data_IF_312098519779
#
_entry.id   IF_312098519779
#
_cell.length_a   1.000
_cell.length_b   1.000
_cell.length_c   1.000
_cell.angle_alpha   90.00
_cell.angle_beta   90.00
_cell.angle_gamma   90.00
#
_symmetry.space_group_name_H-M   'P 1'
#
loop_
_entity.id
_entity.type
_entity.pdbx_description
1 polymer ?
#
# COMPACT_ATOMS: atom_id res chain seq x y z
N UNK A 1 4.32 -84.85 10.21
CA UNK A 1 5.03 -83.78 9.92
C UNK A 1 6.35 -83.91 9.35
N UNK A 2 5.99 -83.83 7.51
CA UNK A 2 7.34 -83.86 7.02
C UNK A 2 8.13 -82.75 6.40
N UNK A 3 9.65 -83.37 6.23
CA UNK A 3 10.90 -83.05 5.38
C UNK A 3 10.39 -81.53 5.00
N UNK A 4 11.73 -80.96 5.40
CA UNK A 4 13.07 -81.00 4.86
C UNK A 4 13.72 -80.48 3.39
N UNK A 5 14.37 -80.01 3.27
CA UNK A 5 15.47 -79.35 1.48
C UNK A 5 14.46 -79.01 0.77
N UNK A 6 15.15 -77.90 0.80
CA UNK A 6 15.93 -76.99 -0.22
C UNK A 6 15.95 -75.62 -0.53
N UNK A 7 17.11 -75.16 -1.36
CA UNK A 7 18.40 -74.85 -1.25
C UNK A 7 18.78 -73.73 -2.11
N UNK A 8 20.02 -72.65 -2.11
CA UNK A 8 20.93 -71.70 -2.77
C UNK A 8 20.72 -70.82 -3.25
N UNK A 9 21.64 -69.95 -3.64
CA UNK A 9 21.55 -68.84 -4.78
C UNK A 9 20.92 -67.56 -4.76
N UNK A 10 21.05 -66.69 -4.89
CA UNK A 10 22.12 -65.78 -5.27
C UNK A 10 22.60 -64.49 -3.85
N UNK A 11 23.86 -64.37 -3.37
CA UNK A 11 25.38 -63.61 -3.85
C UNK A 11 24.62 -61.68 -4.64
N UNK A 12 25.07 -60.59 -4.45
CA UNK A 12 26.23 -60.67 -3.66
C UNK A 12 26.34 -59.05 -3.61
N UNK A 13 27.07 -57.81 -3.06
CA UNK A 13 28.49 -58.24 -2.41
C UNK A 13 27.82 -56.64 -1.32
N UNK A 14 28.52 -56.20 -0.10
CA UNK A 14 29.78 -56.34 0.89
C UNK A 14 30.78 -55.18 0.85
N UNK A 15 30.54 -54.13 1.81
CA UNK A 15 31.78 -53.17 1.62
C UNK A 15 32.85 -52.30 1.12
N UNK A 16 33.61 -52.07 2.18
CA UNK A 16 34.25 -50.70 1.15
C UNK A 16 33.56 -49.37 0.48
N UNK A 17 34.45 -47.95 1.01
CA UNK A 17 35.67 -47.32 1.46
C UNK A 17 34.77 -46.41 2.71
N UNK A 18 35.92 -46.39 3.81
CA UNK A 18 36.41 -45.38 4.95
C UNK A 18 37.74 -44.69 4.46
N UNK A 19 37.65 -43.55 5.04
CA UNK A 19 38.46 -42.63 4.78
C UNK A 19 39.60 -42.64 3.08
N UNK A 20 39.03 -41.04 3.10
CA UNK A 20 40.13 -39.96 1.96
C UNK A 20 39.63 -39.09 3.15
N UNK A 21 40.79 -38.67 3.89
CA UNK A 21 41.85 -37.31 3.76
C UNK A 21 41.60 -36.46 2.92
N UNK A 22 41.56 -35.05 4.15
CA UNK A 22 41.27 -33.59 3.91
C UNK A 22 42.10 -33.57 2.67
N UNK A 23 41.92 -32.81 1.82
CA UNK A 23 42.18 -31.78 0.96
C UNK A 23 41.30 -31.08 -0.32
N UNK A 24 40.33 -29.39 0.78
CA UNK A 24 39.84 -28.83 0.06
C UNK A 24 39.40 -27.82 0.44
N UNK A 25 40.73 -26.91 1.13
CA UNK A 25 40.64 -25.87 1.80
C UNK A 25 40.89 -24.69 0.96
N UNK A 26 40.32 -24.46 -0.39
CA UNK A 26 41.03 -23.95 -1.71
C UNK A 26 39.35 -23.05 -1.88
N UNK A 27 39.40 -21.45 -1.46
CA UNK A 27 38.67 -20.17 -1.96
C UNK A 27 37.62 -20.49 -2.48
N UNK A 28 36.31 -21.51 -1.85
CA UNK A 28 35.20 -20.43 -1.45
C UNK A 28 35.04 -19.42 -0.91
N UNK A 29 36.06 -18.07 -1.19
CA UNK A 29 35.14 -17.15 -1.12
C UNK A 29 34.77 -16.30 -1.99
N UNK A 30 33.20 -16.92 -1.89
CA UNK A 30 32.05 -16.26 -2.70
C UNK A 30 32.07 -14.99 -2.05
N UNK A 31 31.85 -13.58 -2.59
CA UNK A 31 31.94 -12.88 -1.56
C UNK A 31 30.09 -12.51 -1.67
N UNK A 32 29.89 -13.15 -0.43
CA UNK A 32 29.14 -12.61 0.56
C UNK A 32 29.62 -11.06 0.99
N UNK A 33 29.01 -10.36 -0.73
CA UNK A 33 28.80 -8.56 -0.28
C UNK A 33 27.25 -8.62 0.77
N UNK A 34 27.52 -9.18 2.03
CA UNK A 34 27.13 -8.38 2.97
C UNK A 34 27.34 -6.95 2.98
N UNK A 35 25.54 -6.52 2.81
CA UNK A 35 24.86 -5.55 2.05
C UNK A 35 25.16 -4.44 3.81
N UNK A 36 26.24 -4.24 4.73
CA UNK A 36 26.76 -3.71 5.45
C UNK A 36 27.04 -2.13 5.62
N UNK A 37 25.76 -1.48 4.83
CA UNK A 37 24.91 -0.20 4.80
C UNK A 37 24.13 -0.49 5.98
N UNK A 38 24.48 0.89 6.92
CA UNK A 38 23.44 1.00 7.70
C UNK A 38 22.04 1.67 6.58
N UNK A 39 21.26 2.05 7.39
CA UNK A 39 20.53 3.40 6.57
C UNK A 39 20.13 4.49 6.58
N UNK A 40 20.65 5.67 5.87
CA UNK A 40 20.77 6.48 5.23
C UNK A 40 19.49 7.72 4.81
N UNK A 41 19.79 9.16 4.32
CA UNK A 41 19.27 9.61 3.44
C UNK A 41 18.72 8.88 2.35
N UNK A 42 19.79 8.64 1.90
CA UNK A 42 19.78 8.02 0.38
C UNK A 42 19.08 6.76 0.37
N UNK A 43 18.77 5.97 1.59
CA UNK A 43 18.25 4.91 0.76
C UNK A 43 16.66 4.96 0.71
N UNK A 44 16.22 6.24 1.31
CA UNK A 44 14.76 7.00 0.99
C UNK A 44 14.38 7.11 -0.56
N UNK A 45 15.47 7.49 -1.49
CA UNK A 45 15.85 8.00 -2.91
C UNK A 45 14.94 7.40 -3.84
N UNK A 46 13.90 8.63 -4.13
CA UNK A 46 12.62 8.30 -5.04
C UNK A 46 11.30 8.93 -4.97
N UNK A 47 10.58 8.18 -5.81
CA UNK A 47 9.11 8.39 -5.18
C UNK A 47 8.48 7.29 -4.63
N UNK A 48 7.36 7.62 -4.14
CA UNK A 48 6.27 6.90 -2.88
C UNK A 48 5.07 7.21 -3.36
N UNK A 49 4.40 6.30 -3.19
CA UNK A 49 2.71 6.35 -3.05
C UNK A 49 3.06 6.22 -1.29
N UNK A 50 1.55 7.69 -0.99
CA UNK A 50 1.65 7.47 0.60
C UNK A 50 0.18 7.47 0.47
N UNK A 51 -0.46 6.41 1.42
CA UNK A 51 -1.72 7.00 1.90
C UNK A 51 -1.73 6.67 3.57
N UNK A 52 -2.77 7.94 3.71
CA UNK A 52 -3.07 8.48 4.88
C UNK A 52 -3.80 8.73 5.41
N UNK A 53 -4.42 7.90 6.73
CA UNK A 53 -5.40 7.74 7.56
C UNK A 53 -5.62 8.54 8.69
N UNK A 54 -6.39 8.89 8.83
CA UNK A 54 -6.59 9.24 10.97
C UNK A 54 -7.25 8.34 11.45
N UNK A 55 -6.98 8.38 12.86
CA UNK A 55 -6.86 6.84 13.55
C UNK A 55 -7.27 7.75 15.28
N UNK A 56 -8.87 7.79 15.46
CA UNK A 56 -9.05 8.20 16.62
C UNK A 56 -10.24 9.10 16.55
N UNK A 57 -9.78 10.09 17.10
CA UNK A 57 -10.79 11.45 17.48
C UNK A 57 -11.86 11.76 16.80
N UNK A 58 -12.01 12.27 16.49
CA UNK A 58 -13.52 12.86 15.53
C UNK A 58 -13.43 13.15 14.10
N UNK A 59 -14.37 13.30 13.47
CA UNK A 59 -14.63 13.81 11.84
C UNK A 59 -13.52 12.47 11.14
N UNK A 60 -13.69 11.47 10.42
CA UNK A 60 -12.27 10.55 10.08
C UNK A 60 -12.10 11.33 8.92
N UNK A 61 -10.45 11.28 8.52
CA UNK A 61 -10.23 11.74 7.20
C UNK A 61 -9.13 10.98 6.83
N UNK A 62 -9.03 11.01 5.03
CA UNK A 62 -7.94 9.94 5.05
C UNK A 62 -7.49 10.53 3.40
N UNK A 63 -6.34 10.25 3.19
CA UNK A 63 -6.11 10.94 1.50
C UNK A 63 -4.76 10.22 1.35
N UNK A 64 -4.68 10.56 0.26
CA UNK A 64 -3.67 9.84 -1.27
C UNK A 64 -2.24 10.98 -1.28
N UNK A 65 -1.36 10.65 -1.34
CA UNK A 65 0.17 11.65 -1.63
C UNK A 65 0.72 10.83 -2.44
N UNK A 66 1.68 11.67 -3.34
CA UNK A 66 3.14 10.98 -4.01
C UNK A 66 4.25 12.09 -3.42
N UNK A 67 4.94 11.31 -2.73
CA UNK A 67 6.30 12.66 -2.03
C UNK A 67 7.52 11.67 -3.13
N UNK A 68 8.20 12.98 -3.80
CA UNK A 68 9.94 12.32 -3.86
C UNK A 68 10.33 12.67 -2.77
N UNK A 69 11.40 12.11 -2.42
CA UNK A 69 12.61 12.29 -1.22
C UNK A 69 13.84 12.08 -1.90
N UNK A 70 14.64 13.18 -1.87
CA UNK A 70 15.85 13.61 -2.81
C UNK A 70 17.08 12.70 -2.81
N UNK A 71 17.22 12.59 -1.94
CA UNK A 71 18.35 11.20 -1.41
C UNK A 71 19.11 11.62 -0.37
N UNK A 72 19.25 13.29 -0.15
CA UNK A 72 19.91 14.17 0.92
C UNK A 72 19.39 14.35 1.90
N UNK A 73 17.92 14.68 1.97
CA UNK A 73 17.23 15.12 3.11
C UNK A 73 16.01 15.85 3.16
N UNK A 74 15.53 16.36 1.87
CA UNK A 74 14.65 17.23 1.43
C UNK A 74 13.35 16.39 0.55
N UNK A 75 12.04 16.44 0.84
CA UNK A 75 10.88 15.99 0.18
C UNK A 75 10.07 17.27 -0.17
N UNK A 76 9.42 16.71 -1.50
CA UNK A 76 8.47 17.36 -2.25
C UNK A 76 7.00 16.08 -3.09
N UNK A 77 6.15 17.09 -2.89
CA UNK A 77 5.21 16.28 -3.86
C UNK A 77 3.77 16.90 -3.78
N UNK A 78 2.56 15.68 -4.31
CA UNK A 78 1.42 16.61 -4.04
C UNK A 78 0.48 15.99 -3.17
N UNK A 79 -0.54 15.92 -2.57
CA UNK A 79 -1.89 15.36 -2.03
C UNK A 79 -2.67 15.63 -1.78
N UNK A 80 -3.57 14.33 -1.86
CA UNK A 80 -5.06 15.17 -2.47
C UNK A 80 -5.54 14.35 -1.20
N UNK A 81 -6.35 15.23 0.25
CA UNK A 81 -6.75 14.99 1.02
C UNK A 81 -7.99 15.01 0.59
N UNK A 82 -9.18 14.07 1.56
CA UNK A 82 -10.36 13.93 2.02
C UNK A 82 -10.45 14.71 3.53
N UNK A 83 -10.89 16.08 3.36
CA UNK A 83 -11.05 16.57 4.49
C UNK A 83 -12.58 16.85 5.45
N UNK A 84 -13.21 16.46 6.56
CA UNK A 84 -14.17 17.57 7.35
C UNK A 84 -14.59 18.63 6.20
N UNK A 85 -16.13 19.45 6.41
CA UNK A 85 -16.05 20.82 5.53
C UNK A 85 -15.94 21.50 6.71
N UNK A 86 -17.56 22.34 7.02
CA UNK A 86 -18.30 22.74 8.12
C UNK A 86 -19.30 21.85 8.98
N UNK A 87 -19.61 21.01 8.46
CA UNK A 87 -20.42 20.04 8.55
C UNK A 87 -19.77 18.48 9.50
N UNK A 88 -20.22 17.90 9.92
CA UNK A 88 -19.48 16.67 9.99
C UNK A 88 -19.75 15.76 8.91
N UNK A 89 -20.83 15.96 7.92
CA UNK A 89 -21.34 15.17 6.68
C UNK A 89 -20.70 15.74 5.29
N UNK A 90 -20.32 17.11 5.50
CA UNK A 90 -19.49 18.03 4.29
C UNK A 90 -18.01 17.17 4.22
N UNK A 91 -17.48 16.78 2.97
CA UNK A 91 -16.48 16.58 2.65
C UNK A 91 -15.47 17.57 1.41
N UNK A 92 -14.34 17.54 1.97
CA UNK A 92 -13.91 18.49 1.08
C UNK A 92 -12.72 17.68 0.22
N UNK A 93 -12.45 17.52 -0.88
CA UNK A 93 -11.11 17.34 -1.25
C UNK A 93 -10.33 18.05 -2.08
N UNK A 94 -9.16 18.67 -1.34
CA UNK A 94 -8.12 19.67 -1.29
C UNK A 94 -7.00 19.22 -1.75
N UNK A 95 -6.27 19.48 -2.66
CA UNK A 95 -5.66 19.13 -3.67
C UNK A 95 -4.57 20.31 -3.10
N UNK A 96 -3.00 19.94 -2.50
CA UNK A 96 -2.54 20.31 -1.38
C UNK A 96 -0.79 19.97 -2.45
N UNK A 97 -0.04 21.29 -2.20
CA UNK A 97 1.41 20.89 -2.94
C UNK A 97 2.57 20.81 -1.07
N UNK A 98 2.95 19.68 -1.50
CA UNK A 98 4.01 19.23 -0.15
C UNK A 98 5.12 19.73 -0.52
N UNK A 99 6.06 19.95 0.12
CA UNK A 99 7.42 20.34 0.60
C UNK A 99 7.89 19.89 2.16
N UNK A 100 9.27 19.47 2.34
CA UNK A 100 9.90 19.17 3.70
C UNK A 100 11.22 18.47 3.92
N UNK A 101 11.39 18.01 5.14
CA UNK A 101 12.93 17.69 5.71
C UNK A 101 12.86 16.65 6.17
N UNK A 102 13.67 15.38 6.00
CA UNK A 102 13.56 14.35 6.28
C UNK A 102 15.06 13.76 7.08
N UNK A 103 15.23 12.89 8.01
CA UNK A 103 16.17 12.30 8.50
C UNK A 103 15.93 10.81 8.95
N UNK A 104 17.10 9.72 8.11
CA UNK A 104 17.15 8.67 8.70
C UNK A 104 18.68 8.56 9.32
N UNK A 105 18.30 7.34 10.44
CA UNK A 105 18.95 6.87 11.82
C UNK A 105 19.71 5.52 11.00
N UNK A 106 20.79 5.34 11.65
CA UNK A 106 21.60 3.71 10.98
C UNK A 106 20.71 2.55 10.91
N UNK A 107 19.63 2.68 12.34
CA UNK A 107 18.45 1.06 11.73
C UNK A 107 17.36 1.33 11.43
N UNK A 108 17.27 2.20 10.29
CA UNK A 108 15.97 2.89 9.46
C UNK A 108 14.79 3.32 10.43
N UNK A 109 15.38 3.80 11.16
CA UNK A 109 13.95 4.50 12.18
C UNK A 109 14.35 6.25 11.46
N UNK A 110 13.65 7.02 11.93
CA UNK A 110 13.89 8.60 11.60
C UNK A 110 12.35 9.66 12.01
N UNK A 111 13.37 10.52 11.19
CA UNK A 111 11.64 11.79 11.17
C UNK A 111 11.49 12.57 10.17
N UNK A 112 10.06 12.75 10.03
CA UNK A 112 9.89 13.49 8.46
C UNK A 112 9.08 14.88 9.16
N UNK A 113 9.46 16.35 8.64
CA UNK A 113 8.82 17.26 8.43
C UNK A 113 7.75 17.79 7.41
N UNK A 114 6.91 17.28 7.44
CA UNK A 114 5.97 17.92 6.33
C UNK A 114 5.30 19.39 6.26
N UNK A 115 5.31 20.55 5.13
CA UNK A 115 5.08 21.32 5.25
C UNK A 115 4.24 21.84 3.91
N UNK A 116 2.97 21.66 4.03
CA UNK A 116 1.73 21.58 3.10
C UNK A 116 1.10 22.82 3.02
N UNK A 117 1.32 23.42 1.96
CA UNK A 117 1.02 25.39 1.34
C UNK A 117 -0.81 25.06 1.19
N UNK A 118 -1.88 25.48 1.85
CA UNK A 118 -2.74 25.91 2.17
C UNK A 118 -3.82 27.24 0.77
N UNK A 119 -4.59 26.92 0.47
CA UNK A 119 -4.80 27.89 -0.53
C UNK A 119 -5.31 29.31 -0.20
N UNK A 120 -5.38 29.37 0.91
CA UNK A 120 -5.21 30.94 1.79
C UNK A 120 -3.69 31.32 2.20
N UNK A 121 -2.57 30.44 1.61
CA UNK A 121 -1.28 31.28 1.67
C UNK A 121 -0.28 30.85 2.66
N UNK A 122 -1.38 29.89 3.60
CA UNK A 122 -0.81 30.00 5.03
C UNK A 122 -0.01 28.25 4.72
N UNK A 123 0.76 28.30 5.78
CA UNK A 123 1.61 26.91 5.67
C UNK A 123 1.32 25.81 6.93
N UNK A 124 0.53 24.72 6.59
CA UNK A 124 0.61 23.74 7.76
C UNK A 124 1.85 22.87 8.11
N UNK A 125 2.78 22.81 9.15
CA UNK A 125 3.87 21.82 9.39
C UNK A 125 3.37 20.40 10.09
N UNK A 126 4.14 19.47 9.76
CA UNK A 126 2.91 18.17 10.20
C UNK A 126 4.74 17.29 10.83
N UNK A 127 5.21 16.91 11.78
CA UNK A 127 6.32 16.32 12.43
C UNK A 127 5.52 14.49 12.45
N UNK A 128 6.61 13.92 11.82
CA UNK A 128 6.24 12.67 11.82
C UNK A 128 7.26 11.92 12.46
N UNK A 129 7.29 11.04 13.26
CA UNK A 129 8.21 9.91 13.52
C UNK A 129 7.76 8.96 12.47
N UNK A 130 9.35 8.28 11.60
CA UNK A 130 9.00 7.09 11.03
C UNK A 130 10.17 5.99 11.16
N UNK A 131 9.07 4.86 10.49
CA UNK A 131 10.54 3.66 10.25
C UNK A 131 9.95 2.90 9.36
N UNK A 132 11.60 2.52 8.31
CA UNK A 132 11.71 1.72 7.16
C UNK A 132 11.30 0.25 7.52
N UNK A 133 10.30 -0.75 7.12
CA UNK A 133 9.47 -1.69 7.39
C UNK A 133 9.69 -2.90 6.15
N UNK A 134 10.13 -2.52 5.31
CA UNK A 134 10.78 -3.02 3.84
C UNK A 134 12.06 -2.33 3.29
N UNK A 135 13.27 -3.16 2.49
CA UNK A 135 13.97 -2.69 2.15
C UNK A 135 14.18 -3.90 0.92
N UNK A 136 14.67 -3.10 -0.13
CA UNK A 136 15.77 -3.88 -0.97
C UNK A 136 17.26 -3.44 -1.06
N UNK A 137 18.46 -4.98 -1.10
CA UNK A 137 19.73 -5.00 -0.79
C UNK A 137 20.38 -5.27 -2.05
N UNK A 138 20.54 -4.56 -3.35
CA UNK A 138 21.45 -4.68 -4.07
C UNK A 138 22.55 -4.00 -4.01
N UNK A 139 22.85 -2.73 -3.98
CA UNK A 139 24.12 -1.88 -3.69
C UNK A 139 24.30 -1.65 -2.27
N UNK A 140 23.23 -1.23 -1.61
CA UNK A 140 22.70 -0.29 -0.67
C UNK A 140 21.36 -0.60 -0.15
N UNK A 141 21.00 -0.27 0.70
CA UNK A 141 19.60 -0.85 1.14
C UNK A 141 18.73 0.72 0.79
N UNK A 142 18.16 0.28 0.29
CA UNK A 142 16.75 0.89 -0.62
C UNK A 142 15.93 0.32 -0.23
N UNK A 143 15.10 1.60 0.28
CA UNK A 143 13.47 1.43 1.41
C UNK A 143 12.52 1.22 0.26
N UNK A 144 11.38 0.21 0.58
CA UNK A 144 10.42 0.04 -0.58
C UNK A 144 9.20 -0.15 0.54
N UNK A 145 9.35 -0.05 1.85
CA UNK A 145 8.01 0.97 2.51
C UNK A 145 8.37 0.77 4.03
N UNK A 146 7.75 2.22 4.10
CA UNK A 146 7.70 2.76 5.20
C UNK A 146 6.48 2.95 6.14
N UNK A 147 6.20 3.14 7.37
CA UNK A 147 5.13 3.24 8.04
C UNK A 147 5.89 4.93 9.04
N UNK A 148 4.71 6.07 8.99
CA UNK A 148 4.92 7.01 9.55
C UNK A 148 3.80 7.58 10.53
N UNK A 149 3.85 7.94 11.79
CA UNK A 149 2.94 8.60 12.46
C UNK A 149 3.17 9.86 13.07
N UNK A 150 2.48 10.45 12.85
CA UNK A 150 2.09 12.08 13.60
C UNK A 150 2.59 12.23 15.35
N UNK A 151 3.41 13.16 15.65
CA UNK A 151 3.87 12.73 16.99
C UNK A 151 3.00 14.18 18.33
N UNK A 152 1.71 14.59 16.84
CA UNK A 152 0.90 15.12 17.83
C UNK A 152 -0.78 14.79 17.05
N UNK A 153 -1.55 15.88 18.51
CA UNK A 153 -3.07 15.49 17.52
C UNK A 153 -3.31 16.16 16.36
N UNK A 154 -4.01 15.71 14.99
CA UNK A 154 -4.29 16.89 14.43
C UNK A 154 -5.25 17.79 15.07
N UNK A 155 -5.22 18.78 14.81
CA UNK A 155 -6.20 20.12 15.79
C UNK A 155 -7.49 20.29 15.32
N UNK A 156 -7.52 19.68 14.10
CA UNK A 156 -9.16 19.85 13.49
C UNK A 156 -9.95 18.48 14.10
N UNK A 157 -9.01 17.18 14.11
CA UNK A 157 -9.82 16.08 14.28
C UNK A 157 -9.27 15.40 15.73
N UNK A 158 -8.74 15.80 16.23
CA UNK A 158 -7.82 15.23 17.73
C UNK A 158 -7.60 13.78 17.47
N UNK A 159 -7.66 13.10 16.16
CA UNK A 159 -7.19 11.99 15.64
C UNK A 159 -5.67 11.83 15.75
N UNK A 160 -4.24 10.76 15.37
CA UNK A 160 -3.84 10.87 14.82
C UNK A 160 -3.33 9.88 13.33
N UNK A 161 -2.60 11.06 12.01
CA UNK A 161 -2.28 10.51 10.96
C UNK A 161 -1.06 9.42 11.21
N UNK A 162 -1.68 8.19 10.82
CA UNK A 162 -1.51 7.25 10.10
C UNK A 162 -0.55 7.11 8.78
N UNK A 163 0.42 7.32 8.06
CA UNK A 163 0.68 6.88 7.19
C UNK A 163 1.60 5.65 6.38
N UNK A 164 0.90 5.15 5.29
CA UNK A 164 1.81 4.07 4.44
C UNK A 164 2.61 4.29 3.78
N UNK A 165 3.84 4.61 3.17
CA UNK A 165 4.02 5.21 2.01
C UNK A 165 5.10 3.76 1.38
N UNK A 166 4.94 3.44 0.15
CA UNK A 166 5.44 2.32 -0.72
C UNK A 166 6.05 2.89 -1.80
N UNK A 167 7.29 2.32 -1.92
CA UNK A 167 8.14 3.22 -3.29
C UNK A 167 7.15 2.41 -4.34
N UNK A 168 7.51 3.79 -5.32
CA UNK A 168 7.10 3.37 -7.03
C UNK A 168 8.58 3.22 -7.33
N UNK A 169 8.32 2.85 -8.82
CA UNK A 169 9.58 2.41 -9.79
C UNK A 169 9.85 3.61 -10.83
N UNK A 170 10.88 3.71 -11.06
CA UNK A 170 11.26 4.98 -11.41
C UNK A 170 10.62 4.71 -12.76
N UNK A 171 11.10 3.74 -13.18
CA UNK A 171 11.05 4.05 -15.04
C UNK A 171 9.33 3.36 -15.09
N UNK A 172 9.26 3.77 -16.82
CA UNK A 172 8.03 3.56 -17.27
C UNK A 172 6.66 4.52 -16.83
N UNK A 173 5.13 4.43 -17.24
CA UNK A 173 4.72 5.64 -17.50
C UNK A 173 3.26 5.12 -16.68
N UNK A 174 2.47 5.53 -15.49
CA UNK A 174 0.78 5.66 -15.35
C UNK A 174 0.16 5.53 -16.18
N UNK A 175 -1.01 5.34 -17.01
CA UNK A 175 -1.76 5.13 -17.86
C UNK A 175 -3.25 4.62 -17.30
N UNK A 176 -4.36 4.51 -17.71
CA UNK A 176 -5.46 3.54 -17.70
C UNK A 176 -5.19 2.23 -17.75
N UNK A 177 -4.17 1.64 -18.51
CA UNK A 177 -3.69 0.57 -19.18
C UNK A 177 -3.07 -0.28 -17.94
N UNK A 178 -2.36 0.98 -17.04
CA UNK A 178 -1.61 0.53 -15.49
C UNK A 178 -2.74 -0.55 -14.27
N UNK A 179 -3.90 -0.26 -14.64
CA UNK A 179 -4.95 -0.96 -13.93
C UNK A 179 -5.34 -2.51 -14.41
N UNK A 180 -5.06 -2.65 -16.41
CA UNK A 180 -5.95 -3.50 -16.55
C UNK A 180 -5.51 -5.05 -16.31
N UNK A 181 -6.84 -5.85 -15.54
CA UNK A 181 -7.26 -7.18 -15.70
C UNK A 181 -8.03 -6.84 -14.22
N UNK A 182 -7.70 -8.19 -13.43
CA UNK A 182 -8.87 -7.94 -12.14
C UNK A 182 -7.99 -7.99 -10.91
N UNK A 183 -8.86 -7.24 -10.59
CA UNK A 183 -8.76 -7.09 -8.71
C UNK A 183 -9.48 -7.41 -7.63
N UNK A 184 -9.07 -8.25 -6.62
CA UNK A 184 -9.90 -8.56 -5.53
C UNK A 184 -9.44 -6.82 -5.17
N UNK A 185 -10.52 -6.72 -4.04
CA UNK A 185 -10.92 -5.59 -3.10
C UNK A 185 -11.66 -5.85 -2.01
N UNK A 186 -11.16 -5.50 -0.42
CA UNK A 186 -11.65 -4.78 0.53
C UNK A 186 -12.37 -3.12 0.64
N UNK A 187 -13.07 -3.11 1.29
CA UNK A 187 -13.48 -2.18 2.06
C UNK A 187 -13.87 -1.95 3.55
N UNK A 188 -13.62 -0.87 4.11
CA UNK A 188 -13.66 -0.52 5.43
C UNK A 188 -14.13 0.63 5.68
N UNK A 189 -15.40 0.68 6.58
CA UNK A 189 -15.76 2.56 7.04
C UNK A 189 -15.24 2.44 8.67
N UNK A 190 -14.57 4.14 8.39
CA UNK A 190 -13.98 4.51 9.26
C UNK A 190 -14.79 5.75 10.14
N UNK A 191 -14.65 5.79 11.19
CA UNK A 191 -15.33 7.04 12.10
C UNK A 191 -16.56 7.30 12.04
N UNK A 192 -17.52 6.43 11.24
CA UNK A 192 -19.18 6.25 11.68
C UNK A 192 -19.69 5.50 13.20
N UNK A 193 -20.78 5.73 13.21
CA UNK A 193 -21.30 4.83 14.60
C UNK A 193 -21.98 3.89 14.21
N UNK A 194 -21.73 3.04 13.61
CA UNK A 194 -21.95 1.75 12.85
C UNK A 194 -20.80 0.72 12.13
N UNK A 195 -20.21 0.06 12.72
CA UNK A 195 -19.01 -0.65 11.39
C UNK A 195 -19.51 -1.00 10.70
N UNK A 196 -19.00 -1.22 9.34
CA UNK A 196 -19.09 -1.33 7.89
C UNK A 196 -17.84 -2.15 7.55
N UNK A 197 -17.77 -2.97 6.67
CA UNK A 197 -16.87 -3.69 5.84
C UNK A 197 -17.64 -4.88 4.37
N UNK A 198 -16.48 -4.61 3.93
CA UNK A 198 -16.71 -5.05 2.58
C UNK A 198 -16.10 -6.14 1.58
N UNK A 199 -16.17 -6.59 0.60
CA UNK A 199 -15.28 -7.27 0.08
C UNK A 199 -15.68 -7.42 -1.33
N UNK A 200 -15.02 -7.84 -2.55
CA UNK A 200 -15.85 -7.99 -3.71
C UNK A 200 -14.45 -7.90 -4.86
N UNK A 201 -14.92 -8.13 -6.34
CA UNK A 201 -14.11 -8.40 -7.63
C UNK A 201 -14.43 -7.64 -8.51
N UNK A 202 -13.30 -6.60 -9.14
CA UNK A 202 -13.54 -5.54 -9.58
C UNK A 202 -12.65 -6.07 -11.30
N UNK A 203 -13.03 -5.84 -12.42
CA UNK A 203 -11.97 -6.25 -13.75
C UNK A 203 -12.56 -4.77 -14.33
N UNK A 204 -11.13 -4.47 -14.55
CA UNK A 204 -11.15 -2.88 -15.74
C UNK A 204 -9.90 -3.43 -17.10
N UNK A 205 -11.02 -2.72 -18.13
CA UNK A 205 -10.67 -2.96 -19.08
C UNK A 205 -9.07 -2.35 -19.67
N UNK A 206 -8.46 -1.37 -19.15
CA UNK A 206 -7.31 -0.89 -19.32
C UNK A 206 -7.33 0.30 -20.24
N UNK A 207 -8.83 1.05 -20.53
CA UNK A 207 -9.22 1.67 -21.17
C UNK A 207 -9.93 2.89 -20.77
N UNK A 208 -10.85 2.90 -19.74
CA UNK A 208 -11.34 4.05 -19.27
C UNK A 208 -12.34 3.38 -18.20
N UNK A 209 -12.67 2.01 -18.43
CA UNK A 209 -14.20 1.35 -17.34
C UNK A 209 -14.09 0.76 -17.06
N UNK A 210 -14.61 0.17 -15.32
CA UNK A 210 -14.36 -1.04 -14.36
C UNK A 210 -15.80 -1.39 -14.79
N UNK A 211 -16.31 -3.14 -14.18
CA UNK A 211 -17.50 -3.44 -14.16
C UNK A 211 -16.81 -4.15 -13.02
N UNK A 212 -18.04 -4.54 -11.71
CA UNK A 212 -17.93 -5.39 -10.46
C UNK A 212 -18.48 -5.36 -9.73
N UNK A 213 -18.32 -6.53 -8.92
CA UNK A 213 -19.19 -6.56 -7.69
C UNK A 213 -18.86 -6.21 -6.11
N UNK A 214 -20.09 -5.55 -5.57
CA UNK A 214 -19.63 -5.27 -4.28
C UNK A 214 -20.41 -6.45 -3.11
N UNK A 215 -20.01 -6.79 -2.19
CA UNK A 215 -20.46 -7.74 -1.07
C UNK A 215 -20.33 -7.26 -0.03
N UNK A 216 -21.21 -6.01 0.86
CA UNK A 216 -20.99 -5.49 1.71
C UNK A 216 -21.94 -5.97 2.74
N UNK A 217 -20.95 -5.94 4.04
CA UNK A 217 -21.91 -6.32 5.16
C UNK A 217 -22.33 -4.59 6.11
N UNK A 218 -23.65 -4.69 5.75
CA UNK A 218 -24.49 -3.39 6.38
C UNK A 218 -25.36 -3.86 7.97
N UNK A 219 -26.04 -2.92 8.33
CA UNK A 219 -26.46 -2.87 9.65
C UNK A 219 -28.28 -3.06 8.84
N UNK A 220 -28.82 -4.43 9.53
CA UNK A 220 -29.82 -4.52 9.44
C UNK A 220 -30.81 -4.11 10.12
N UNK A 221 -32.26 -3.99 9.98
CA UNK A 221 -33.43 -3.63 10.54
C UNK A 221 -33.73 -3.22 11.97
N UNK A 222 -32.66 -3.72 12.76
CA UNK A 222 -32.68 -3.69 14.25
C UNK A 222 -31.39 -3.78 15.23
N UNK A 223 -31.45 -3.17 15.91
CA UNK A 223 -29.65 -3.05 16.61
C UNK A 223 -29.18 -4.79 16.68
N UNK A 224 -27.80 -5.32 16.32
CA UNK A 224 -27.35 -6.23 16.40
C UNK A 224 -27.31 -7.22 15.47
N UNK A 225 -28.83 -6.84 14.32
CA UNK A 225 -29.06 -7.54 13.15
C UNK A 225 -27.92 -6.57 11.86
N UNK A 226 -27.51 -7.86 11.14
CA UNK A 226 -26.68 -7.46 10.20
C UNK A 226 -27.07 -8.14 8.69
N UNK A 227 -26.73 -7.47 7.28
CA UNK A 227 -27.46 -7.90 6.26
C UNK A 227 -25.83 -7.76 5.30
N UNK A 228 -26.20 -8.86 4.24
CA UNK A 228 -24.93 -8.82 3.22
C UNK A 228 -25.54 -8.29 1.78
N UNK A 229 -25.47 -6.94 1.74
CA UNK A 229 -26.07 -6.21 -0.10
C UNK A 229 -24.65 -6.79 -0.65
N UNK A 230 -25.08 -7.55 -1.89
CA UNK A 230 -24.62 -7.62 -3.45
C UNK A 230 -24.90 -6.56 -4.40
N UNK A 231 -23.92 -5.73 -4.88
CA UNK A 231 -24.13 -4.69 -5.57
C UNK A 231 -23.50 -4.88 -6.43
N UNK A 232 -23.84 -5.15 -7.86
CA UNK A 232 -22.90 -4.68 -9.47
C UNK A 232 -22.77 -3.10 -9.47
N UNK A 233 -21.68 -3.01 -10.07
CA UNK A 233 -21.15 -1.79 -10.93
C UNK A 233 -20.67 -1.59 -12.23
N UNK A 234 -20.68 -0.73 -12.89
CA UNK A 234 -20.02 -0.29 -14.28
C UNK A 234 -19.47 1.25 -13.72
N UNK A 235 -18.29 1.47 -14.21
CA UNK A 235 -18.05 2.92 -13.54
C UNK A 235 -16.99 3.42 -14.39
N UNK A 236 -16.97 4.88 -14.77
CA UNK A 236 -15.60 5.23 -15.77
C UNK A 236 -14.35 5.90 -14.37
N UNK A 237 -13.13 5.33 -15.06
CA UNK A 237 -12.07 5.98 -14.21
C UNK A 237 -10.93 6.82 -15.19
N UNK A 238 -9.91 7.10 -14.77
CA UNK A 238 -9.03 7.68 -15.26
C UNK A 238 -7.46 8.26 -14.25
N UNK A 239 -6.33 7.57 -14.78
CA UNK A 239 -5.12 7.62 -14.11
C UNK A 239 -4.24 8.44 -14.44
N UNK A 240 -3.83 9.49 -13.51
CA UNK A 240 -2.94 10.34 -13.71
C UNK A 240 -1.40 9.84 -13.71
N UNK A 241 -0.71 11.09 -14.58
CA UNK A 241 0.62 10.44 -14.95
C UNK A 241 1.80 10.09 -13.30
N UNK A 242 1.07 10.51 -12.19
CA UNK A 242 1.65 10.53 -10.85
C UNK A 242 1.39 8.99 -10.37
N UNK A 243 0.41 8.18 -11.01
CA UNK A 243 -0.21 7.08 -10.31
C UNK A 243 -1.66 7.14 -9.09
N UNK A 244 -1.58 8.91 -9.60
CA UNK A 244 -3.05 8.96 -8.65
C UNK A 244 -4.26 9.01 -9.90
N UNK A 245 -5.75 8.83 -9.25
CA UNK A 245 -7.03 8.77 -10.28
C UNK A 245 -7.90 9.08 -9.43
N UNK A 246 -9.26 9.65 -10.30
CA UNK A 246 -10.55 9.38 -10.16
C UNK A 246 -11.63 8.77 -10.37
N UNK A 247 -12.08 8.15 -10.13
CA UNK A 247 -13.29 7.25 -10.54
C UNK A 247 -14.98 8.11 -10.28
N UNK A 248 -15.64 8.88 -11.27
CA UNK A 248 -16.71 9.44 -10.82
C UNK A 248 -17.84 8.61 -11.74
N UNK A 249 -18.77 8.27 -10.72
CA UNK A 249 -19.73 7.19 -11.56
C UNK A 249 -21.36 8.45 -11.39
N UNK A 250 -21.91 8.45 -12.42
CA UNK A 250 -22.98 8.84 -12.77
C UNK A 250 -23.85 9.19 -11.70
N UNK A 251 -24.00 9.75 -11.29
CA UNK A 251 -24.97 10.00 -9.74
C UNK A 251 -24.73 9.65 -8.47
N UNK A 252 -23.53 9.16 -7.99
CA UNK A 252 -22.99 8.30 -7.37
C UNK A 252 -21.34 9.55 -6.58
N UNK A 253 -20.81 9.50 -5.73
CA UNK A 253 -19.75 10.04 -5.24
C UNK A 253 -18.36 9.36 -5.66
N UNK A 254 -17.70 10.73 -5.97
CA UNK A 254 -16.29 10.20 -6.67
C UNK A 254 -15.30 9.43 -5.97
N UNK A 255 -14.52 8.28 -6.02
CA UNK A 255 -13.67 7.49 -5.45
C UNK A 255 -12.67 8.19 -5.95
N UNK A 256 -11.23 8.52 -5.14
CA UNK A 256 -9.99 8.58 -5.22
C UNK A 256 -9.24 7.55 -5.47
N UNK A 257 -8.27 7.37 -6.08
CA UNK A 257 -7.42 6.27 -5.54
C UNK A 257 -5.83 6.46 -6.29
N UNK A 258 -5.36 5.34 -5.61
CA UNK A 258 -3.90 5.98 -5.79
C UNK A 258 -3.22 4.34 -5.86
N UNK A 259 -2.03 4.19 -6.74
CA UNK A 259 -1.48 2.65 -7.33
C UNK A 259 -0.76 3.01 -6.00
N UNK A 260 -0.86 1.89 -5.02
CA UNK A 260 0.28 1.91 -4.39
C UNK A 260 1.72 1.00 -4.16
N UNK A 261 1.65 0.20 -5.53
CA UNK A 261 2.50 -0.59 -5.82
C UNK A 261 1.95 -1.18 -7.06
N UNK A 262 3.68 -1.03 -8.09
CA UNK A 262 3.02 -1.38 -9.41
C UNK A 262 5.04 -2.16 -9.86
N UNK A 263 4.51 -2.63 -10.96
CA UNK A 263 5.47 -3.24 -11.90
C UNK A 263 5.75 -3.11 -13.19
N UNK A 264 7.16 -2.79 -13.44
CA UNK A 264 7.33 -2.42 -15.09
C UNK A 264 6.93 -2.85 -16.39
N UNK A 265 6.25 -3.08 -17.10
CA UNK A 265 5.73 -4.08 -18.46
C UNK A 265 5.57 -3.11 -19.14
N UNK A 266 6.07 -3.25 -20.80
CA UNK A 266 6.39 -2.91 -21.06
C UNK A 266 5.94 -1.73 -21.45
N UNK A 267 7.08 -0.80 -20.46
CA UNK A 267 7.22 0.60 -20.05
C UNK A 267 5.80 0.94 -19.46
N UNK A 268 4.93 0.38 -19.25
CA UNK A 268 3.61 0.87 -18.34
C UNK A 268 4.51 0.36 -17.19
N UNK A 269 3.66 1.21 -15.50
CA UNK A 269 3.47 0.63 -14.53
C UNK A 269 2.50 0.20 -14.31
N UNK A 270 2.50 -1.27 -14.16
CA UNK A 270 1.19 -2.13 -14.26
C UNK A 270 1.23 -2.56 -12.58
N UNK A 271 -0.22 -1.70 -12.17
CA UNK A 271 -0.74 -1.73 -11.31
C UNK A 271 -0.96 -3.46 -10.00
N UNK A 272 0.10 -3.51 -9.26
CA UNK A 272 -0.25 -4.95 -8.49
C UNK A 272 -1.06 -4.47 -7.31
N UNK A 273 -0.68 -3.77 -6.37
CA UNK A 273 -1.73 -2.77 -5.31
C UNK A 273 -1.89 -1.28 -5.51
N UNK A 274 -3.47 -1.10 -5.42
CA UNK A 274 -3.52 0.06 -5.24
C UNK A 274 -4.67 0.50 -3.74
N UNK A 275 -4.85 2.19 -3.73
CA UNK A 275 -5.89 2.24 -2.50
C UNK A 275 -6.88 3.42 -2.92
N UNK A 276 -8.01 2.88 -2.46
CA UNK A 276 -8.87 4.06 -2.68
C UNK A 276 -9.83 4.73 -1.46
N UNK A 277 -10.66 5.60 -2.01
CA UNK A 277 -11.05 6.68 -0.69
C UNK A 277 -12.51 6.47 -1.38
N UNK A 278 -14.00 6.54 -0.62
CA UNK A 278 -15.03 7.16 -1.15
C UNK A 278 -15.38 8.79 -0.75
N UNK A 279 -15.63 9.98 -2.15
CA UNK A 279 -15.42 10.58 -1.10
C UNK A 279 -16.42 11.13 -0.12
N UNK A 280 -17.65 11.10 -0.15
CA UNK A 280 -18.61 11.33 0.67
C UNK A 280 -18.58 10.22 2.13
N UNK A 281 -19.41 10.67 3.09
CA UNK A 281 -19.84 9.94 4.36
C UNK A 281 -20.95 9.14 3.68
N UNK A 282 -20.75 7.64 4.08
CA UNK A 282 -22.14 6.54 3.80
C UNK A 282 -23.43 7.08 4.66
N UNK A 283 -24.44 7.85 4.02
CA UNK A 283 -25.39 8.08 4.84
C UNK A 283 -26.30 7.40 5.99
N UNK A 284 -25.93 6.50 5.60
CA UNK A 284 -26.71 5.09 6.91
C UNK A 284 -25.59 4.80 8.24
N UNK A 285 -24.09 4.90 7.50
CA UNK A 285 -23.26 4.58 9.13
C UNK A 285 -22.32 5.25 9.50
N UNK A 286 -22.73 6.04 9.00
CA UNK A 286 -21.58 7.84 9.49
C UNK A 286 -20.03 7.41 9.01
N UNK A 287 -19.86 6.53 8.14
CA UNK A 287 -18.34 5.79 8.17
C UNK A 287 -18.01 6.90 6.29
N UNK A 288 -16.64 7.31 6.69
CA UNK A 288 -16.13 7.74 5.30
C UNK A 288 -15.43 6.18 4.75
N UNK A 289 -15.62 5.71 3.96
CA UNK A 289 -15.11 4.51 3.43
C UNK A 289 -14.20 4.79 2.46
N UNK A 290 -12.92 3.49 2.71
CA UNK A 290 -11.71 3.43 2.50
C UNK A 290 -11.69 1.68 2.01
N UNK A 291 -10.63 1.72 0.92
CA UNK A 291 -10.65 0.31 0.62
C UNK A 291 -8.97 -0.19 -0.10
N UNK A 292 -8.51 -1.25 -0.23
CA UNK A 292 -7.21 -1.59 -0.66
C UNK A 292 -7.78 -3.16 -1.49
N UNK A 293 -6.84 -2.73 -2.97
CA UNK A 293 -7.21 -2.99 -4.36
C UNK A 293 -5.87 -4.50 -4.14
N UNK A 294 -5.93 -5.66 -4.68
CA UNK A 294 -4.90 -6.35 -5.45
C UNK A 294 -4.90 -6.92 -6.14
N UNK A 295 -4.04 -7.03 -7.41
CA UNK A 295 -4.31 -7.64 -8.53
C UNK A 295 -4.15 -9.26 -8.20
N UNK A 296 -4.99 -9.92 -9.22
CA UNK A 296 -5.33 -11.39 -9.16
C UNK A 296 -4.28 -11.77 -10.06
N UNK A 297 -4.19 -13.35 -10.10
CA UNK A 297 -3.26 -13.90 -10.74
C UNK A 297 -4.35 -13.95 -12.42
N UNK A 298 -4.06 -13.76 -13.43
CA UNK A 298 -5.06 -14.03 -14.89
C UNK A 298 -5.38 -15.26 -15.05
#
# INVERSE_FOLDING_TARGET
MLKEFFLVKRFQFFCLFFSILALFLILGHGKVVQANGNFTNASLQGNYAVVTLNIGGQYPQAGISVINYDGKGKLSGTTIQNLPGASISERMLTKLLLSGTYTINPDGTGQSIIKTSLPDGTVKEVNLALVITQAQEDNAKQAQKLYLIQEQLDEKTGGLLKLEATKLPNDGKFTNASLKGKYAYTLTGHGGRVSQLGLGIMNYDGEGSFSGNAIVNLPGETNGKRVFVTAPFVRPYNINADGTGIATPPGESDVLFIITKAQVDDGIKVAQEAFFIVNQINPITGNLLTGEMTKLPN
#
